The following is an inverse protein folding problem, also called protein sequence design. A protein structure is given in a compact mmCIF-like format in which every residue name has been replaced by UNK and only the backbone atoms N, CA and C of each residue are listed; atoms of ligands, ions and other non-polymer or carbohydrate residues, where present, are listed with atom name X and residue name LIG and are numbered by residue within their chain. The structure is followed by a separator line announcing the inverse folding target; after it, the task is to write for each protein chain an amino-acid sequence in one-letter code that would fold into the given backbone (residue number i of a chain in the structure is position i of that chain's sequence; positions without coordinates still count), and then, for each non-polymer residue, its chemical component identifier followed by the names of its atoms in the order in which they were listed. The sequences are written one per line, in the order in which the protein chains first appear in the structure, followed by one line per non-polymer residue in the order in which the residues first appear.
data_IF_849036745264
#
_entry.id   IF_849036745264
#
_cell.length_a   1.000
_cell.length_b   1.000
_cell.length_c   1.000
_cell.angle_alpha   90.00
_cell.angle_beta   90.00
_cell.angle_gamma   90.00
#
_symmetry.space_group_name_H-M   'P 1'
#
loop_
_entity.id
_entity.type
_entity.pdbx_description
1 polymer ?
#
# COMPACT_ATOMS: atom_id res chain seq x y z
N UNK A 1 13.76 15.92 16.33
CA UNK A 1 12.45 15.19 16.27
C UNK A 1 11.72 15.30 15.24
N UNK A 2 11.36 14.05 14.57
CA UNK A 2 10.70 14.21 13.02
C UNK A 2 9.07 14.80 13.66
N UNK A 3 8.86 16.06 13.09
CA UNK A 3 7.66 17.01 13.38
C UNK A 3 6.55 16.22 13.57
N UNK A 4 5.65 16.14 14.19
CA UNK A 4 4.19 15.23 14.11
C UNK A 4 3.34 15.40 12.60
N UNK A 5 3.32 16.20 12.07
CA UNK A 5 3.01 16.67 10.89
C UNK A 5 3.71 16.00 9.61
N UNK A 6 4.78 15.33 9.45
CA UNK A 6 5.47 15.04 9.07
C UNK A 6 5.00 13.33 8.78
N UNK A 7 5.09 13.10 9.88
CA UNK A 7 4.68 11.33 10.52
C UNK A 7 3.48 11.24 9.82
N UNK A 8 2.19 12.23 9.94
CA UNK A 8 1.41 12.10 9.57
C UNK A 8 1.03 12.06 8.13
N UNK A 9 1.60 12.71 7.32
CA UNK A 9 2.07 12.94 6.11
C UNK A 9 2.95 11.31 5.54
N UNK A 10 3.72 11.08 6.10
CA UNK A 10 4.67 10.15 5.52
C UNK A 10 3.43 8.65 5.69
N UNK A 11 2.95 8.67 6.91
CA UNK A 11 1.77 7.69 6.84
C UNK A 11 0.90 7.52 5.90
N UNK A 12 0.30 8.68 6.02
CA UNK A 12 -0.84 8.84 4.44
C UNK A 12 -0.28 8.35 3.39
N UNK A 13 0.63 9.32 2.68
CA UNK A 13 1.21 8.97 1.59
C UNK A 13 1.88 7.11 1.77
N UNK A 14 2.28 6.82 2.04
CA UNK A 14 2.59 5.43 2.18
C UNK A 14 1.18 4.39 1.87
N UNK A 15 0.17 4.92 2.62
CA UNK A 15 -0.96 4.28 2.13
C UNK A 15 -1.79 4.29 1.20
N UNK A 16 -1.59 5.63 0.87
CA UNK A 16 -2.35 5.99 -0.51
C UNK A 16 -1.56 5.06 -1.19
N UNK A 17 -0.16 4.96 -1.72
CA UNK A 17 0.61 4.48 -2.53
C UNK A 17 0.55 2.71 -2.93
N UNK A 18 0.26 2.56 -1.39
CA UNK A 18 0.36 1.01 -1.30
C UNK A 18 -1.24 0.69 -1.68
N UNK A 19 -2.60 1.56 -1.23
CA UNK A 19 -3.72 1.53 -1.88
C UNK A 19 -3.79 1.38 -3.35
N UNK A 20 -3.06 2.41 -4.03
CA UNK A 20 -3.15 2.21 -5.18
C UNK A 20 -2.50 1.30 -5.98
N UNK A 21 -1.42 0.43 -5.43
CA UNK A 21 -0.61 -0.53 -6.07
C UNK A 21 -1.94 -1.74 -5.68
N UNK A 22 -2.30 -1.88 -5.13
CA UNK A 22 -3.27 -2.85 -4.53
C UNK A 22 -4.90 -2.92 -5.72
N UNK A 23 -5.10 -1.29 -5.74
CA UNK A 23 -6.15 -1.42 -6.88
C UNK A 23 -5.44 -1.77 -8.33
N UNK A 24 -4.58 -1.33 -8.69
CA UNK A 24 -3.72 -1.90 -10.14
C UNK A 24 -4.08 -3.61 -9.63
N UNK A 25 -3.59 -3.96 -9.26
CA UNK A 25 -3.40 -5.75 -9.35
C UNK A 25 -5.31 -6.29 -9.18
N UNK A 26 -5.88 -5.82 -8.72
CA UNK A 26 -7.44 -6.15 -8.26
C UNK A 26 -8.10 -5.49 -9.60
N UNK A 27 -7.82 -4.57 -10.39
CA UNK A 27 -8.60 -4.44 -11.41
C UNK A 27 -7.67 -4.87 -12.97
N UNK A 28 -6.33 -5.03 -12.54
CA UNK A 28 -5.88 -5.61 -13.77
C UNK A 28 -6.65 -7.14 -14.50
N UNK A 29 -7.35 -8.33 -13.66
CA UNK A 29 -8.04 -9.24 -14.46
C UNK A 29 -9.41 -8.33 -15.17
N UNK A 30 -9.61 -7.36 -14.92
CA UNK A 30 -10.89 -6.86 -15.76
C UNK A 30 -10.02 -5.90 -16.52
N UNK A 31 -9.13 -5.14 -16.84
CA UNK A 31 -8.85 -4.59 -18.10
C UNK A 31 -7.97 -5.33 -19.06
N UNK A 32 -7.44 -6.73 -18.44
CA UNK A 32 -6.79 -7.31 -19.36
C UNK A 32 -7.21 -8.91 -19.21
N UNK A 33 -7.00 -9.91 -20.25
CA UNK A 33 -7.69 -10.76 -20.59
C UNK A 33 -6.88 -11.68 -19.80
N UNK A 34 -5.37 -11.70 -19.94
CA UNK A 34 -4.16 -12.66 -18.99
C UNK A 34 -3.39 -11.50 -18.94
N UNK A 35 -3.05 -11.90 -17.38
CA UNK A 35 -2.48 -10.99 -16.25
C UNK A 35 -0.79 -10.81 -16.69
N UNK A 36 -0.53 -9.56 -16.88
CA UNK A 36 0.72 -9.61 -17.51
C UNK A 36 2.44 -10.18 -16.58
N UNK A 37 2.87 -10.69 -17.49
CA UNK A 37 4.24 -11.18 -16.70
C UNK A 37 4.75 -10.26 -15.65
N UNK A 38 4.83 -8.91 -15.66
CA UNK A 38 5.64 -8.14 -15.14
C UNK A 38 4.75 -7.99 -13.52
N UNK A 39 3.43 -7.83 -13.86
CA UNK A 39 2.58 -7.42 -12.93
C UNK A 39 2.47 -8.82 -11.95
N UNK A 40 2.36 -10.02 -12.82
CA UNK A 40 2.25 -11.78 -11.73
C UNK A 40 3.74 -11.60 -10.96
N UNK A 41 4.56 -10.92 -11.49
CA UNK A 41 6.14 -10.68 -10.37
C UNK A 41 5.90 -9.62 -9.73
N UNK A 42 5.38 -8.84 -9.90
CA UNK A 42 4.97 -7.68 -8.60
C UNK A 42 3.45 -8.03 -7.55
N UNK A 43 2.86 -8.64 -7.80
CA UNK A 43 2.12 -9.65 -6.82
C UNK A 43 1.89 -9.29 -5.68
N UNK A 44 3.33 -10.61 -5.37
CA UNK A 44 3.47 -10.49 -3.46
C UNK A 44 4.23 -9.02 -3.14
N UNK A 45 5.30 -8.40 -3.81
CA UNK A 45 5.75 -7.27 -3.48
C UNK A 45 4.39 -6.65 -2.60
N UNK A 46 3.28 -6.06 -3.84
CA UNK A 46 2.00 -5.12 -3.54
C UNK A 46 1.55 -5.56 -2.34
N UNK A 47 1.05 -7.14 -2.21
CA UNK A 47 0.47 -7.50 -1.38
C UNK A 47 1.54 -7.88 -0.02
N UNK A 48 2.93 -7.82 0.03
CA UNK A 48 3.23 -7.09 1.07
C UNK A 48 3.47 -6.00 1.75
N UNK A 49 3.46 -4.81 0.84
CA UNK A 49 3.42 -3.48 0.77
C UNK A 49 2.25 -2.92 1.31
N UNK A 50 1.20 -3.98 0.94
CA UNK A 50 0.02 -3.75 1.84
C UNK A 50 0.12 -4.00 3.21
N UNK A 51 -0.03 -4.86 3.39
CA UNK A 51 0.51 -5.94 5.16
C UNK A 51 1.34 -4.64 5.72
N UNK A 52 2.65 -4.20 4.89
CA UNK A 52 3.52 -3.43 5.88
C UNK A 52 2.07 -2.14 5.92
N UNK A 53 1.83 -1.47 5.09
CA UNK A 53 1.12 -0.44 5.54
C UNK A 53 0.24 -0.20 6.44
N UNK A 54 -0.77 -1.34 6.31
CA UNK A 54 -1.76 -2.00 7.19
C UNK A 54 -1.28 -1.91 8.37
N UNK A 55 -0.28 -2.70 8.85
CA UNK A 55 0.67 -2.58 10.02
C UNK A 55 1.14 -1.27 10.30
N UNK A 56 1.49 -0.65 9.78
CA UNK A 56 1.93 1.11 9.97
C UNK A 56 0.73 1.80 10.47
N UNK A 57 -0.36 1.71 9.68
CA UNK A 57 -1.51 2.68 10.26
C UNK A 57 -2.34 1.58 11.50
N UNK A 58 -2.04 0.74 11.99
CA UNK A 58 -2.80 0.16 13.19
C UNK A 58 -1.87 0.84 13.81
N UNK A 59 -0.30 0.66 13.90
CA UNK A 59 0.80 1.09 15.20
C UNK A 59 1.00 2.39 15.24
N UNK A 60 0.63 3.66 14.22
CA UNK A 60 0.22 4.71 14.38
C UNK A 60 -1.06 4.99 15.30
N UNK A 61 -2.49 4.15 14.83
CA UNK A 61 -3.92 4.08 15.32
C UNK A 61 -3.36 4.17 16.74
N UNK A 62 -2.51 3.03 17.71
CA UNK A 62 -2.14 2.57 18.86
C UNK A 62 -1.51 3.66 19.67
N UNK A 63 -0.49 4.83 18.96
CA UNK A 63 0.66 5.22 19.03
C UNK A 63 0.00 6.76 19.97
N UNK A 64 -1.16 6.75 18.58
CA UNK A 64 -1.69 8.29 19.01
C UNK A 64 -3.21 8.44 20.07
N UNK A 65 -3.84 7.40 19.84
CA UNK A 65 -5.15 7.15 20.41
C UNK A 65 -5.07 6.32 21.28
#
# INVERSE_FOLDING_TARGET
MIDHQLWHIAVLATTLLVAAGAAILLLAPLVFEEVPPGLRRARPWVVGSVTVAVLLMVVEWTSIH
#
